data_IF_120755538643
#
_entry.id   IF_120755538643
#
_cell.length_a   1.000
_cell.length_b   1.000
_cell.length_c   1.000
_cell.angle_alpha   90.00
_cell.angle_beta   90.00
_cell.angle_gamma   90.00
#
_symmetry.space_group_name_H-M   'P 1'
#
loop_
_entity.id
_entity.type
_entity.pdbx_description
1 polymer ?
#
# COMPACT_ATOMS: atom_id res chain seq x y z
N UNK A 1 -6.19 -60.84 52.30
CA UNK A 1 -7.24 -61.02 51.65
C UNK A 1 -6.88 -60.13 50.44
N UNK A 2 -6.56 -61.00 48.91
CA UNK A 2 -7.30 -62.24 48.46
C UNK A 2 -7.51 -61.79 47.54
N UNK A 3 -6.57 -61.96 46.15
CA UNK A 3 -7.37 -61.78 44.55
C UNK A 3 -8.26 -62.76 44.20
N UNK A 4 -8.75 -62.49 42.94
CA UNK A 4 -8.37 -62.72 41.82
C UNK A 4 -8.13 -61.54 40.26
N UNK A 5 -7.80 -61.56 39.26
CA UNK A 5 -7.44 -62.52 38.06
C UNK A 5 -9.02 -62.63 37.23
N UNK A 6 -8.08 -62.01 35.96
CA UNK A 6 -8.90 -62.34 34.33
C UNK A 6 -9.48 -63.07 34.16
N UNK A 7 -11.11 -63.60 33.60
CA UNK A 7 -11.08 -63.65 31.96
C UNK A 7 -11.47 -63.32 31.18
N UNK A 8 -11.12 -63.49 29.78
CA UNK A 8 -11.31 -64.25 28.38
C UNK A 8 -13.25 -63.76 28.06
N UNK A 9 -13.27 -62.83 26.67
CA UNK A 9 -13.71 -63.54 25.73
C UNK A 9 -14.85 -63.72 25.00
N UNK A 10 -15.63 -63.52 23.94
CA UNK A 10 -16.35 -63.96 22.81
C UNK A 10 -16.43 -62.85 21.65
N UNK A 11 -16.11 -63.15 20.77
CA UNK A 11 -16.51 -63.84 18.98
C UNK A 11 -16.87 -62.10 18.61
N UNK A 12 -16.38 -62.82 17.43
CA UNK A 12 -16.85 -61.96 15.81
C UNK A 12 -17.07 -60.94 15.12
N UNK A 13 -15.67 -60.90 14.24
CA UNK A 13 -16.20 -60.52 12.83
C UNK A 13 -16.80 -60.81 12.29
N UNK A 14 -17.51 -60.21 10.65
CA UNK A 14 -16.60 -60.28 9.65
C UNK A 14 -16.25 -59.06 8.60
N UNK A 15 -15.49 -58.53 8.21
CA UNK A 15 -14.63 -58.90 6.79
C UNK A 15 -15.36 -57.43 6.14
N UNK A 16 -14.50 -56.81 5.35
CA UNK A 16 -13.78 -57.00 4.26
C UNK A 16 -13.16 -55.77 4.01
N UNK A 17 -12.11 -55.02 4.03
CA UNK A 17 -11.09 -54.89 3.12
C UNK A 17 -10.39 -53.42 2.60
N UNK A 18 -8.82 -53.64 2.70
CA UNK A 18 -7.89 -53.81 1.98
C UNK A 18 -7.83 -52.82 0.62
N UNK A 19 -6.27 -52.31 0.92
CA UNK A 19 -4.78 -52.49 0.87
C UNK A 19 -4.45 -51.21 0.89
N UNK A 20 -3.37 -50.45 1.08
CA UNK A 20 -2.29 -51.45 1.96
C UNK A 20 -0.83 -50.99 0.61
N UNK A 21 0.17 -50.17 1.54
CA UNK A 21 1.68 -49.78 1.11
C UNK A 21 1.81 -49.01 -0.27
N UNK A 22 3.08 -48.71 0.58
CA UNK A 22 4.16 -48.99 1.14
C UNK A 22 5.22 -47.72 0.93
N UNK A 23 6.21 -47.34 1.38
CA UNK A 23 7.25 -46.65 1.44
C UNK A 23 8.46 -47.75 0.74
N UNK A 24 9.14 -47.36 0.09
CA UNK A 24 10.43 -47.69 -0.44
C UNK A 24 11.69 -46.37 -0.75
N UNK A 25 12.81 -46.95 -0.16
CA UNK A 25 14.07 -45.56 -0.71
C UNK A 25 15.10 -46.73 -1.90
N UNK A 26 16.29 -45.79 -1.77
CA UNK A 26 17.46 -45.73 -3.13
C UNK A 26 17.31 -45.56 -4.08
N UNK A 27 18.13 -44.94 -4.95
CA UNK A 27 19.33 -44.58 -4.88
C UNK A 27 20.00 -44.62 -5.60
N UNK A 28 21.28 -43.16 -6.01
CA UNK A 28 21.47 -43.61 -7.68
C UNK A 28 21.08 -42.42 -8.70
N UNK A 29 22.37 -41.80 -9.10
CA UNK A 29 23.12 -41.67 -10.13
C UNK A 29 22.76 -40.79 -11.40
N UNK A 30 23.53 -39.91 -11.77
CA UNK A 30 24.12 -39.10 -13.25
C UNK A 30 23.73 -37.94 -14.16
N UNK A 31 23.92 -37.30 -14.16
CA UNK A 31 24.49 -36.72 -15.55
C UNK A 31 23.62 -35.71 -15.97
N UNK A 32 23.89 -34.48 -16.35
CA UNK A 32 23.15 -33.18 -17.00
C UNK A 32 22.87 -33.46 -18.50
N UNK A 33 22.35 -32.25 -18.88
CA UNK A 33 22.49 -31.54 -20.39
C UNK A 33 21.70 -30.17 -20.52
N UNK A 34 22.71 -29.69 -21.07
CA UNK A 34 22.41 -27.94 -21.42
C UNK A 34 21.41 -27.55 -22.13
N UNK A 35 21.48 -26.18 -22.19
CA UNK A 35 19.94 -25.51 -22.30
C UNK A 35 19.67 -25.62 -23.98
N UNK A 36 18.81 -24.96 -24.24
CA UNK A 36 18.32 -24.45 -25.30
C UNK A 36 17.43 -23.29 -25.09
N UNK A 37 17.22 -22.40 -25.18
CA UNK A 37 16.11 -21.03 -25.29
C UNK A 37 15.93 -21.10 -26.08
N UNK A 38 14.18 -20.71 -26.77
CA UNK A 38 13.89 -20.05 -27.49
C UNK A 38 12.45 -18.95 -27.25
N UNK A 39 12.79 -18.29 -28.15
CA UNK A 39 11.34 -17.14 -28.23
C UNK A 39 10.40 -17.30 -28.73
N UNK A 40 9.11 -17.23 -28.05
CA UNK A 40 8.18 -17.70 -29.14
C UNK A 40 7.56 -16.08 -29.17
N UNK A 41 7.30 -15.51 -30.42
CA UNK A 41 6.46 -14.67 -31.20
C UNK A 41 5.01 -15.28 -31.26
N UNK A 42 4.33 -13.61 -30.96
CA UNK A 42 2.69 -13.90 -31.24
C UNK A 42 1.80 -14.59 -32.34
N UNK A 43 1.76 -15.88 -32.50
CA UNK A 43 0.56 -15.83 -33.57
C UNK A 43 -1.14 -15.42 -33.39
N UNK A 44 -1.01 -14.90 -34.80
CA UNK A 44 -2.53 -14.65 -34.90
C UNK A 44 -4.12 -15.75 -34.65
N UNK A 45 -4.92 -14.90 -34.11
CA UNK A 45 -6.19 -15.95 -33.97
C UNK A 45 -7.30 -16.08 -35.16
N UNK A 46 -7.70 -17.34 -35.23
CA UNK A 46 -8.45 -17.70 -36.12
C UNK A 46 -9.57 -18.33 -35.69
N UNK A 47 -10.87 -17.97 -36.48
CA UNK A 47 -12.18 -18.23 -35.63
C UNK A 47 -12.64 -19.55 -35.97
N UNK A 48 -13.80 -19.78 -34.42
CA UNK A 48 -13.88 -21.43 -34.18
C UNK A 48 -15.43 -21.60 -35.05
N UNK A 49 -15.47 -22.62 -35.76
CA UNK A 49 -16.33 -23.07 -36.57
C UNK A 49 -18.04 -23.63 -35.75
N UNK A 50 -19.14 -23.55 -36.32
CA UNK A 50 -20.30 -23.67 -36.17
C UNK A 50 -20.43 -25.44 -36.36
N UNK A 51 -21.44 -25.64 -35.37
CA UNK A 51 -22.39 -26.75 -35.77
C UNK A 51 -23.37 -27.05 -36.84
N UNK A 52 -23.47 -27.79 -37.38
CA UNK A 52 -24.41 -27.88 -37.92
C UNK A 52 -25.46 -29.00 -37.71
N UNK A 53 -26.68 -29.04 -37.58
CA UNK A 53 -27.70 -30.22 -37.40
C UNK A 53 -29.23 -29.87 -36.93
N UNK A 54 -30.09 -29.50 -38.35
CA UNK A 54 -31.49 -29.93 -38.16
C UNK A 54 -32.22 -30.29 -36.71
N UNK A 55 -33.19 -29.93 -36.86
CA UNK A 55 -34.83 -30.62 -37.14
C UNK A 55 -35.96 -29.42 -37.39
N UNK A 56 -37.07 -30.30 -38.39
CA UNK A 56 -37.79 -29.03 -38.59
C UNK A 56 -39.52 -28.81 -37.69
N UNK A 57 -39.85 -27.31 -37.34
CA UNK A 57 -41.99 -27.82 -38.15
C UNK A 57 -41.90 -26.16 -38.66
N UNK A 58 -42.42 -25.92 -39.26
CA UNK A 58 -43.02 -24.85 -40.07
C UNK A 58 -44.54 -24.15 -39.31
N UNK A 59 -45.12 -22.65 -39.49
CA UNK A 59 -46.15 -22.27 -39.87
C UNK A 59 -46.44 -21.08 -39.69
N UNK A 60 -46.21 -20.60 -40.59
CA UNK A 60 -47.08 -19.02 -41.15
C UNK A 60 -47.14 -17.66 -40.50
N UNK A 61 -47.30 -16.76 -41.64
CA UNK A 61 -47.92 -15.59 -41.47
C UNK A 61 -46.79 -14.46 -41.71
N UNK A 62 -46.86 -14.29 -43.35
CA UNK A 62 -46.89 -13.08 -43.86
C UNK A 62 -46.71 -11.44 -44.23
N UNK A 63 -46.09 -10.86 -44.84
CA UNK A 63 -45.78 -9.73 -45.00
C UNK A 63 -44.72 -8.89 -45.71
N UNK A 64 -44.85 -8.24 -47.05
CA UNK A 64 -44.37 -8.24 -47.92
C UNK A 64 -43.23 -7.02 -47.85
N UNK A 65 -42.21 -6.60 -48.34
CA UNK A 65 -42.27 -5.54 -49.41
C UNK A 65 -41.33 -4.67 -49.53
N UNK A 66 -39.96 -5.02 -49.83
CA UNK A 66 -39.28 -3.58 -51.20
C UNK A 66 -38.12 -3.08 -50.24
N UNK A 67 -36.74 -3.42 -50.35
CA UNK A 67 -36.17 -2.42 -52.17
C UNK A 67 -35.04 -1.69 -51.82
N UNK A 68 -33.93 -1.73 -51.79
CA UNK A 68 -32.95 -0.94 -52.57
C UNK A 68 -31.94 -0.04 -51.70
N UNK A 69 -30.72 -0.04 -52.10
CA UNK A 69 -29.62 -0.11 -51.67
C UNK A 69 -28.64 1.60 -51.62
N UNK A 70 -28.36 1.51 -50.78
CA UNK A 70 -27.11 2.82 -50.76
C UNK A 70 -26.13 3.01 -49.64
N UNK A 71 -24.57 2.43 -50.16
CA UNK A 71 -23.79 2.74 -49.93
C UNK A 71 -23.49 4.32 -48.88
N UNK A 72 -22.67 4.07 -47.58
CA UNK A 72 -22.21 5.60 -47.34
C UNK A 72 -21.44 4.84 -46.18
N UNK A 73 -20.54 5.14 -45.19
CA UNK A 73 -19.51 5.59 -44.70
C UNK A 73 -19.38 5.41 -42.29
N UNK A 74 -18.84 5.21 -42.43
CA UNK A 74 -17.88 5.47 -40.91
C UNK A 74 -17.37 6.58 -41.00
N UNK A 75 -17.94 7.36 -39.91
CA UNK A 75 -17.40 8.30 -38.63
C UNK A 75 -17.94 8.32 -37.67
N UNK A 76 -16.82 8.56 -36.47
CA UNK A 76 -17.51 8.26 -35.30
C UNK A 76 -17.25 9.63 -34.82
N UNK A 77 -18.29 9.66 -33.52
CA UNK A 77 -18.80 11.20 -32.86
C UNK A 77 -18.00 11.04 -31.89
N UNK A 78 -17.18 11.97 -31.91
CA UNK A 78 -16.36 13.21 -30.97
C UNK A 78 -17.55 14.20 -30.61
N UNK A 79 -17.71 13.90 -29.17
CA UNK A 79 -18.90 15.18 -28.89
C UNK A 79 -17.85 16.61 -28.43
N UNK A 80 -18.95 17.62 -29.28
CA UNK A 80 -18.15 18.79 -29.17
C UNK A 80 -19.22 19.48 -28.28
N UNK A 81 -19.12 19.96 -26.67
CA UNK A 81 -19.80 20.64 -26.03
C UNK A 81 -20.40 22.70 -26.96
N UNK A 82 -21.07 22.43 -27.02
CA UNK A 82 -21.16 24.09 -27.53
C UNK A 82 -21.88 24.73 -26.28
N UNK A 83 -21.54 25.84 -25.52
CA UNK A 83 -21.95 26.38 -24.81
C UNK A 83 -22.76 27.65 -25.62
N UNK A 84 -24.22 27.96 -25.59
CA UNK A 84 -24.70 28.86 -25.97
C UNK A 84 -25.67 30.32 -24.61
N UNK A 85 -24.58 31.28 -25.36
CA UNK A 85 -25.19 32.67 -24.41
C UNK A 85 -26.65 32.97 -25.19
N UNK A 86 -27.49 33.45 -23.87
CA UNK A 86 -28.55 34.11 -24.04
C UNK A 86 -29.10 35.08 -23.52
N UNK A 87 -28.92 36.37 -24.02
CA UNK A 87 -28.95 37.63 -23.48
C UNK A 87 -30.26 38.49 -23.28
N UNK A 88 -30.68 39.28 -22.25
CA UNK A 88 -31.56 40.35 -22.39
C UNK A 88 -33.44 39.72 -22.02
N UNK A 89 -34.04 40.95 -21.11
CA UNK A 89 -33.69 42.24 -20.87
C UNK A 89 -34.87 42.50 -19.59
N UNK A 90 -34.64 43.73 -18.87
CA UNK A 90 -36.00 44.03 -18.56
C UNK A 90 -35.86 44.18 -16.59
N UNK A 91 -35.68 45.90 -16.76
CA UNK A 91 -35.85 46.65 -15.21
C UNK A 91 -36.45 47.13 -14.94
N UNK A 92 -36.54 47.78 -13.46
CA UNK A 92 -37.05 48.77 -13.22
C UNK A 92 -36.32 49.60 -11.93
N UNK A 93 -36.18 51.11 -11.67
CA UNK A 93 -35.51 51.36 -10.22
C UNK A 93 -36.40 51.56 -8.83
N UNK A 94 -35.64 51.97 -8.34
CA UNK A 94 -34.93 53.07 -8.04
C UNK A 94 -34.84 53.30 -6.20
N UNK A 95 -33.58 54.03 -5.79
CA UNK A 95 -33.42 54.24 -4.69
C UNK A 95 -31.75 54.58 -4.27
N UNK A 96 -30.84 55.95 -4.28
CA UNK A 96 -29.86 56.06 -3.57
C UNK A 96 -29.68 56.23 -2.49
N UNK A 97 -28.04 56.33 -1.75
CA UNK A 97 -27.49 56.86 -1.14
C UNK A 97 -25.93 56.70 -0.92
N UNK A 98 -25.28 57.63 -1.17
CA UNK A 98 -23.61 57.23 -1.08
C UNK A 98 -22.90 57.67 -0.09
N UNK A 99 -21.81 56.41 -0.46
CA UNK A 99 -20.51 57.40 0.49
C UNK A 99 -19.28 56.74 -0.46
N UNK A 100 -18.36 57.47 -1.23
CA UNK A 100 -16.77 57.50 -1.76
C UNK A 100 -16.42 56.72 -1.50
N UNK A 101 -14.92 56.04 -2.58
CA UNK A 101 -13.94 55.24 -2.07
C UNK A 101 -13.63 54.85 -3.41
N UNK A 102 -13.64 55.65 -4.93
CA UNK A 102 -13.31 55.12 -6.03
C UNK A 102 -11.37 54.92 -6.00
N UNK A 103 -10.82 53.62 -6.87
CA UNK A 103 -10.37 53.62 -8.09
C UNK A 103 -10.14 52.51 -8.84
N UNK A 104 -10.20 52.99 -9.87
CA UNK A 104 -10.95 51.88 -11.06
C UNK A 104 -9.08 51.16 -11.38
N UNK A 105 -9.00 49.78 -12.03
CA UNK A 105 -8.18 49.21 -12.50
C UNK A 105 -8.15 48.96 -14.24
N UNK A 106 -7.25 49.87 -14.89
CA UNK A 106 -7.04 49.53 -16.22
C UNK A 106 -5.85 49.18 -16.53
N UNK A 107 -6.09 48.37 -17.54
CA UNK A 107 -4.62 47.44 -18.20
C UNK A 107 -4.16 47.75 -19.26
N UNK A 108 -3.46 48.13 -19.00
CA UNK A 108 -2.49 48.33 -20.37
C UNK A 108 -0.85 47.50 -20.38
N UNK A 109 -0.48 47.21 -21.23
CA UNK A 109 0.70 46.02 -21.48
C UNK A 109 1.76 46.61 -22.45
N UNK A 110 2.88 46.77 -21.61
CA UNK A 110 4.13 46.54 -22.66
C UNK A 110 5.04 46.78 -21.49
N UNK A 111 6.82 46.22 -21.65
CA UNK A 111 7.50 46.04 -20.91
C UNK A 111 8.76 47.13 -19.75
N UNK A 112 8.86 46.69 -18.84
CA UNK A 112 10.07 47.29 -18.23
C UNK A 112 10.25 48.90 -18.49
N UNK A 113 10.44 49.79 -17.28
CA UNK A 113 11.62 49.69 -16.76
C UNK A 113 11.45 49.84 -15.19
N UNK A 114 12.64 49.83 -14.17
CA UNK A 114 12.10 50.22 -12.67
C UNK A 114 12.52 51.72 -12.55
N UNK A 115 11.70 52.15 -11.29
CA UNK A 115 12.16 53.29 -10.95
C UNK A 115 12.01 53.25 -9.37
N UNK A 116 12.87 54.10 -8.80
CA UNK A 116 13.31 53.22 -7.16
C UNK A 116 12.53 54.63 -6.77
N UNK A 117 11.94 53.93 -5.63
CA UNK A 117 11.35 55.15 -4.11
C UNK A 117 12.27 54.07 -2.86
N UNK A 118 12.67 54.84 -2.14
CA UNK A 118 13.66 54.05 -1.20
C UNK A 118 12.68 54.96 -0.04
N UNK A 119 11.95 53.68 0.70
CA UNK A 119 11.60 53.89 2.06
C UNK A 119 12.81 53.40 3.08
N UNK A 120 13.95 54.31 3.73
CA UNK A 120 14.49 54.07 4.88
C UNK A 120 13.34 53.65 6.07
N UNK A 121 13.20 52.09 6.47
CA UNK A 121 13.33 51.62 7.61
C UNK A 121 13.92 50.75 8.04
N UNK A 122 14.83 51.27 9.08
CA UNK A 122 15.79 50.35 9.94
C UNK A 122 15.05 48.78 10.12
N UNK A 123 15.68 47.93 9.10
CA UNK A 123 15.91 46.74 9.87
C UNK A 123 17.09 46.34 9.88
N UNK A 124 17.46 46.24 11.00
CA UNK A 124 19.13 45.57 11.58
C UNK A 124 19.06 44.16 10.12
N UNK A 125 20.76 44.32 9.72
CA UNK A 125 21.11 43.16 8.71
C UNK A 125 21.55 41.88 9.86
N UNK A 126 20.26 41.23 9.86
CA UNK A 126 20.80 39.56 10.44
C UNK A 126 20.97 39.42 9.03
N UNK A 127 22.45 39.10 8.95
CA UNK A 127 22.82 38.17 7.93
C UNK A 127 22.11 37.01 7.93
N UNK A 128 21.79 36.88 6.53
CA UNK A 128 20.62 35.24 6.15
C UNK A 128 22.21 34.58 5.97
N UNK A 129 22.55 33.62 6.81
CA UNK A 129 23.13 32.51 7.16
C UNK A 129 23.45 31.87 6.01
N UNK A 130 24.68 32.24 5.62
CA UNK A 130 25.51 31.60 4.29
C UNK A 130 25.79 30.12 4.64
N UNK A 131 25.06 29.87 3.53
CA UNK A 131 25.70 28.37 3.10
C UNK A 131 26.54 27.67 3.94
N UNK A 132 27.03 26.52 4.69
CA UNK A 132 28.47 26.54 5.28
C UNK A 132 29.12 25.88 4.20
N UNK A 133 29.89 26.43 3.90
CA UNK A 133 31.35 26.31 2.60
C UNK A 133 32.10 25.30 3.77
N UNK A 134 32.01 24.07 3.22
CA UNK A 134 32.95 22.99 3.80
C UNK A 134 31.74 21.68 4.07
N UNK A 135 32.56 20.68 2.99
CA UNK A 135 31.71 19.43 2.72
C UNK A 135 31.60 18.88 4.23
N UNK A 136 30.36 18.69 4.65
CA UNK A 136 30.01 17.81 5.66
C UNK A 136 29.49 17.05 5.08
N UNK A 137 30.17 15.50 4.80
CA UNK A 137 29.26 14.72 4.47
C UNK A 137 28.04 14.20 4.97
N UNK A 138 26.60 13.99 4.05
CA UNK A 138 25.51 13.80 4.21
C UNK A 138 24.78 12.82 3.70
N UNK A 139 23.95 11.99 4.34
CA UNK A 139 23.24 11.18 3.86
C UNK A 139 21.56 11.50 3.93
N UNK A 140 21.18 10.70 3.06
CA UNK A 140 19.15 10.60 3.06
C UNK A 140 19.05 9.16 2.91
N UNK A 141 18.07 8.90 3.71
CA UNK A 141 16.78 7.87 4.20
C UNK A 141 15.69 8.37 3.68
N UNK A 142 15.10 7.85 2.58
CA UNK A 142 14.00 7.60 2.08
C UNK A 142 12.93 6.76 2.55
N UNK A 143 11.83 7.15 3.07
CA UNK A 143 10.73 5.35 3.16
C UNK A 143 9.52 5.77 2.46
N UNK A 144 9.02 5.00 1.35
CA UNK A 144 8.16 5.18 0.67
C UNK A 144 6.55 3.90 0.82
N UNK A 145 5.69 4.22 1.07
CA UNK A 145 4.68 3.45 0.81
C UNK A 145 3.24 3.82 0.05
N UNK A 146 2.36 3.41 0.07
CA UNK A 146 1.44 3.37 -1.17
C UNK A 146 0.35 4.50 -0.60
N UNK A 147 1.05 5.43 0.04
CA UNK A 147 -0.25 6.52 0.21
C UNK A 147 0.86 8.16 0.60
N UNK A 148 1.96 7.83 0.85
CA UNK A 148 3.26 8.92 1.45
C UNK A 148 4.69 8.53 1.24
N UNK A 149 5.36 9.43 1.21
CA UNK A 149 6.82 9.29 1.48
C UNK A 149 7.15 10.29 2.11
N UNK A 150 8.62 10.07 3.07
CA UNK A 150 8.96 11.06 3.62
C UNK A 150 10.91 10.46 3.42
N UNK A 151 11.07 11.81 3.59
CA UNK A 151 12.95 11.66 3.11
C UNK A 151 13.35 12.40 4.44
N UNK A 152 14.53 11.75 5.09
CA UNK A 152 15.40 12.44 6.12
C UNK A 152 17.18 12.54 5.38
N UNK A 153 17.44 13.68 5.84
CA UNK A 153 18.51 14.79 5.65
C UNK A 153 19.35 14.18 7.06
N UNK A 154 20.88 13.30 7.28
CA UNK A 154 21.63 13.26 8.83
C UNK A 154 22.94 13.13 8.43
N UNK A 155 23.36 13.75 9.98
CA UNK A 155 25.04 13.27 9.49
C UNK A 155 25.19 11.83 9.56
N UNK A 156 26.35 11.61 9.86
CA UNK A 156 27.63 10.50 10.28
C UNK A 156 26.94 9.46 11.40
N UNK A 157 26.43 10.08 12.48
CA UNK A 157 25.75 9.89 13.75
C UNK A 157 24.57 9.75 13.23
N UNK A 158 23.86 9.59 12.46
CA UNK A 158 22.00 9.71 12.27
C UNK A 158 21.60 10.87 12.56
N UNK A 159 21.53 11.58 12.67
CA UNK A 159 21.05 12.76 13.59
C UNK A 159 20.48 13.64 12.52
N UNK A 160 19.20 13.83 12.58
CA UNK A 160 18.49 14.59 11.61
C UNK A 160 19.13 15.90 11.12
N UNK A 161 19.25 16.36 10.25
CA UNK A 161 19.52 18.09 9.37
C UNK A 161 18.40 18.34 9.22
N UNK A 162 16.95 17.72 8.34
CA UNK A 162 15.79 17.91 7.86
C UNK A 162 15.36 16.97 7.14
N UNK A 163 14.18 17.14 7.03
CA UNK A 163 12.99 16.36 6.63
C UNK A 163 12.16 16.99 5.34
N UNK A 164 11.49 16.18 4.78
CA UNK A 164 10.38 16.43 3.92
C UNK A 164 9.46 15.62 3.72
N UNK A 165 8.19 15.64 3.62
CA UNK A 165 6.92 14.62 3.27
C UNK A 165 6.93 14.61 1.63
N UNK A 166 6.38 13.97 1.08
CA UNK A 166 5.92 13.72 -0.43
C UNK A 166 4.74 12.84 -0.40
N UNK A 167 4.30 12.80 -1.75
CA UNK A 167 3.33 11.92 -2.11
C UNK A 167 3.98 9.73 -2.05
N UNK A 168 2.93 9.14 -2.75
CA UNK A 168 3.35 7.52 -2.52
C UNK A 168 4.97 7.54 -3.45
N UNK A 169 5.22 6.54 -2.52
CA UNK A 169 6.85 5.89 -3.00
C UNK A 169 6.77 4.65 -3.52
N UNK A 170 5.44 3.62 -3.44
CA UNK A 170 5.40 2.97 -4.33
C UNK A 170 5.86 2.69 -5.71
N UNK A 171 6.44 1.92 -5.84
CA UNK A 171 6.69 1.48 -7.58
C UNK A 171 5.70 0.52 -8.12
N UNK A 172 5.35 0.83 -9.24
CA UNK A 172 4.42 0.65 -9.79
C UNK A 172 5.46 -0.19 -10.89
N UNK A 173 5.42 -1.41 -11.25
CA UNK A 173 6.17 -2.13 -12.34
C UNK A 173 5.73 -1.85 -13.52
N UNK A 174 4.22 -1.72 -14.10
CA UNK A 174 4.07 -0.82 -15.22
C UNK A 174 4.87 0.69 -15.64
N UNK A 175 4.94 1.41 -14.91
CA UNK A 175 5.64 2.76 -14.70
C UNK A 175 6.32 3.32 -13.53
N UNK A 176 8.19 2.40 -13.10
CA UNK A 176 8.72 2.86 -12.02
C UNK A 176 9.31 4.29 -11.83
N UNK A 177 8.91 4.52 -13.19
CA UNK A 177 9.99 6.07 -12.94
C UNK A 177 8.67 7.25 -12.44
N UNK A 178 8.03 6.88 -12.10
CA UNK A 178 7.24 7.52 -11.39
C UNK A 178 7.32 7.47 -9.67
N UNK A 179 8.00 6.52 -9.72
CA UNK A 179 8.05 6.35 -8.03
C UNK A 179 9.55 7.18 -7.98
N UNK A 180 10.75 6.79 -9.02
CA UNK A 180 11.46 7.40 -9.07
C UNK A 180 11.97 9.47 -9.14
N UNK A 181 10.87 9.57 -9.39
CA UNK A 181 10.49 11.26 -9.63
C UNK A 181 9.92 12.25 -8.34
N UNK A 182 8.57 10.98 -7.69
CA UNK A 182 8.74 11.54 -6.46
C UNK A 182 9.68 11.52 -5.37
N UNK A 183 10.09 10.02 -5.55
CA UNK A 183 10.96 10.02 -4.44
C UNK A 183 12.63 11.19 -4.38
N UNK A 184 12.76 11.36 -5.71
CA UNK A 184 14.11 12.59 -5.86
C UNK A 184 12.94 14.00 -6.12
N UNK A 185 12.28 14.42 -6.16
CA UNK A 185 11.59 15.21 -5.27
C UNK A 185 11.77 15.49 -3.82
N UNK A 186 10.69 14.64 -3.35
CA UNK A 186 10.91 14.53 -1.70
C UNK A 186 12.50 14.22 -1.11
N UNK A 187 13.41 13.69 -1.66
CA UNK A 187 14.91 13.76 -1.62
C UNK A 187 15.50 15.09 -1.48
N UNK A 188 15.04 16.03 -2.74
CA UNK A 188 15.96 17.35 -2.69
C UNK A 188 14.67 18.35 -1.90
N UNK A 189 13.69 18.58 -1.56
CA UNK A 189 12.96 19.01 -0.77
C UNK A 189 13.86 19.35 0.43
N UNK A 190 14.13 17.76 1.27
CA UNK A 190 14.89 17.98 2.50
C UNK A 190 15.92 18.01 2.74
N UNK A 191 16.95 18.17 0.99
CA UNK A 191 18.14 18.78 1.19
C UNK A 191 18.15 20.26 1.37
N UNK A 192 16.96 20.56 0.31
CA UNK A 192 16.93 22.38 1.00
C UNK A 192 16.39 22.58 1.79
N UNK A 193 15.42 22.22 2.51
CA UNK A 193 15.30 22.06 4.26
C UNK A 193 16.68 22.02 4.81
N UNK A 194 17.24 20.88 4.74
CA UNK A 194 18.35 20.79 5.94
C UNK A 194 19.81 21.90 5.43
N UNK A 195 19.91 22.66 3.86
CA UNK A 195 20.42 23.64 3.74
C UNK A 195 21.86 23.38 3.38
N UNK A 196 21.64 21.69 2.55
CA UNK A 196 22.74 21.21 1.59
C UNK A 196 22.45 21.01 0.66
N UNK A 197 23.98 20.86 -0.09
CA UNK A 197 24.46 20.53 -1.54
C UNK A 197 24.32 19.03 -2.17
N UNK A 198 23.35 18.99 -2.88
CA UNK A 198 23.38 17.12 -3.07
C UNK A 198 25.18 17.45 -4.73
N UNK A 199 25.45 16.48 -4.35
CA UNK A 199 25.08 14.89 -4.06
C UNK A 199 25.38 15.32 -2.75
N UNK A 200 24.37 14.40 -1.94
CA UNK A 200 25.01 13.42 -0.75
C UNK A 200 26.10 12.34 -0.77
N UNK A 201 26.63 11.91 0.25
CA UNK A 201 27.37 10.84 0.46
C UNK A 201 26.62 9.45 -0.01
N UNK A 202 25.76 9.15 0.31
CA UNK A 202 24.72 8.01 0.04
C UNK A 202 23.53 8.42 0.12
N UNK A 203 22.84 7.42 -0.62
CA UNK A 203 21.12 7.82 -0.73
C UNK A 203 20.67 5.87 -0.48
N UNK A 204 19.83 5.81 0.33
CA UNK A 204 19.15 4.89 0.74
C UNK A 204 17.43 4.85 0.66
N UNK A 205 16.98 3.87 -0.40
CA UNK A 205 15.43 4.23 0.06
C UNK A 205 14.38 2.83 -0.19
N UNK A 206 13.80 2.59 1.27
CA UNK A 206 12.55 2.00 1.34
C UNK A 206 11.61 1.81 0.64
N UNK A 207 11.22 1.62 -0.33
CA UNK A 207 10.06 1.61 -1.17
C UNK A 207 9.03 0.48 -1.16
N UNK A 208 7.47 0.65 -1.13
CA UNK A 208 6.97 -0.22 -1.31
C UNK A 208 6.93 -0.73 -2.73
N UNK A 209 7.14 -2.09 -3.22
CA UNK A 209 6.72 -2.56 -4.55
C UNK A 209 8.03 -3.02 -4.95
N UNK A 210 9.26 -2.84 -3.78
CA UNK A 210 10.61 -3.52 -4.48
C UNK A 210 10.58 -4.42 -4.61
N UNK A 211 10.30 -5.12 -4.16
CA UNK A 211 10.17 -6.66 -4.58
C UNK A 211 10.09 -7.42 -5.91
N UNK A 212 9.85 -5.90 -7.08
CA UNK A 212 9.96 -6.41 -8.32
C UNK A 212 11.66 -5.72 -9.00
N UNK A 213 12.37 -6.80 -9.25
CA UNK A 213 13.86 -6.59 -9.46
C UNK A 213 13.86 -5.75 -10.27
N UNK A 214 13.44 -5.59 -11.46
CA UNK A 214 13.64 -5.24 -12.87
C UNK A 214 13.22 -3.76 -12.43
N UNK A 215 11.85 -3.47 -11.88
CA UNK A 215 11.48 -2.26 -11.75
C UNK A 215 12.53 -1.43 -10.78
N UNK A 216 12.67 -2.16 -9.77
CA UNK A 216 13.43 -1.24 -8.30
C UNK A 216 14.91 -0.94 -8.77
N UNK A 217 15.62 -1.48 -10.05
CA UNK A 217 16.93 -1.40 -10.66
C UNK A 217 16.15 -0.16 -11.48
N UNK A 218 15.51 -0.01 -12.11
CA UNK A 218 15.23 1.25 -13.15
C UNK A 218 14.94 2.47 -11.55
N UNK A 219 13.86 2.37 -10.85
CA UNK A 219 14.06 3.40 -9.90
C UNK A 219 15.53 3.93 -9.26
N UNK A 220 16.31 2.87 -9.10
CA UNK A 220 17.57 3.45 -8.53
C UNK A 220 18.24 3.63 -9.20
N UNK A 221 18.65 3.15 -11.00
CA UNK A 221 19.35 3.90 -12.01
C UNK A 221 19.08 5.31 -12.38
N UNK A 222 17.37 5.96 -12.47
CA UNK A 222 16.98 6.80 -12.46
C UNK A 222 17.51 7.98 -11.48
N UNK A 223 17.30 7.28 -9.73
CA UNK A 223 17.70 8.06 -8.84
C UNK A 223 19.38 8.81 -8.75
N UNK A 224 20.07 7.29 -9.66
CA UNK A 224 21.30 7.67 -9.64
C UNK A 224 22.34 8.81 -10.64
N UNK A 225 21.36 8.62 -11.89
CA UNK A 225 21.51 9.66 -13.11
C UNK A 225 20.86 10.90 -12.72
N UNK A 226 20.16 11.23 -11.63
CA UNK A 226 19.83 12.24 -11.15
C UNK A 226 21.17 13.35 -10.01
N UNK A 227 21.75 12.30 -10.04
CA UNK A 227 22.67 12.88 -9.06
C UNK A 227 22.61 13.47 -7.27
N UNK A 228 21.56 12.49 -7.05
CA UNK A 228 21.09 12.69 -5.91
C UNK A 228 22.66 12.48 -4.78
N UNK A 229 22.93 11.12 -4.91
CA UNK A 229 24.25 11.03 -3.90
C UNK A 229 25.00 10.37 -4.77
N UNK A 230 26.11 10.04 -4.38
CA UNK A 230 27.59 9.32 -5.14
C UNK A 230 27.32 7.78 -4.85
N UNK A 231 26.53 7.52 -3.68
CA UNK A 231 26.24 5.93 -3.95
C UNK A 231 24.43 5.94 -3.72
N UNK A 232 23.78 4.86 -4.15
CA UNK A 232 22.18 5.49 -4.44
C UNK A 232 22.06 3.43 -4.09
N UNK A 233 21.07 2.97 -2.92
CA UNK A 233 20.64 2.00 -3.05
C UNK A 233 18.73 1.64 -2.59
N UNK A 234 17.74 1.32 -3.53
CA UNK A 234 16.80 0.88 -3.08
C UNK A 234 16.54 -0.13 -2.92
N UNK A 235 15.97 -0.34 -1.76
CA UNK A 235 15.65 -1.55 -1.13
C UNK A 235 13.75 -1.59 -0.45
N UNK A 236 13.39 -2.40 -0.10
CA UNK A 236 11.73 -2.57 0.20
C UNK A 236 11.66 -1.65 1.55
N UNK A 237 10.39 -0.90 1.84
CA UNK A 237 10.09 -0.46 2.90
C UNK A 237 10.11 -1.64 4.25
N UNK A 238 9.49 -2.85 3.93
CA UNK A 238 10.48 -3.53 5.03
C UNK A 238 11.59 -3.31 5.66
N UNK A 239 12.50 -3.50 4.89
CA UNK A 239 13.53 -3.20 4.88
C UNK A 239 14.17 -1.94 6.05
N UNK A 240 13.58 -0.72 5.50
CA UNK A 240 13.48 0.48 6.34
C UNK A 240 12.95 0.18 7.47
N UNK A 241 11.53 -0.54 7.92
CA UNK A 241 11.35 -0.25 8.70
C UNK A 241 12.35 -1.55 9.75
N UNK A 242 12.96 -2.59 9.20
CA UNK A 242 13.42 -3.44 10.00
C UNK A 242 14.90 -2.89 10.74
N UNK A 243 15.35 -2.71 9.83
CA UNK A 243 16.32 -1.63 9.88
C UNK A 243 16.46 -1.04 10.95
N UNK A 244 15.66 -0.06 11.24
CA UNK A 244 15.15 1.29 12.15
C UNK A 244 14.62 -0.13 13.68
N UNK A 245 13.78 -0.91 13.62
CA UNK A 245 13.67 -1.97 14.42
C UNK A 245 15.14 -2.46 15.10
N UNK A 246 16.00 -2.82 14.32
CA UNK A 246 16.73 -3.91 15.07
C UNK A 246 18.29 -3.78 14.46
N UNK A 247 18.41 -2.59 13.51
CA UNK A 247 19.67 -2.73 12.93
C UNK A 247 19.85 -3.70 11.76
N UNK A 248 21.01 -4.13 11.65
CA UNK A 248 21.65 -5.00 11.36
C UNK A 248 20.85 -6.70 11.89
N UNK A 249 20.52 -6.30 12.90
CA UNK A 249 20.42 -7.73 13.55
C UNK A 249 19.24 -8.73 13.38
N UNK A 250 18.82 -10.11 14.47
CA UNK A 250 17.70 -10.73 14.05
C UNK A 250 16.73 -9.83 14.60
N UNK A 251 15.41 -10.02 13.72
CA UNK A 251 14.08 -9.47 14.80
C UNK A 251 13.06 -9.87 13.98
N UNK A 252 11.52 -10.05 14.28
CA UNK A 252 10.49 -9.60 13.77
C UNK A 252 9.77 -8.43 13.52
N UNK A 253 9.17 -8.13 12.40
CA UNK A 253 8.68 -6.65 12.36
C UNK A 253 6.84 -7.22 11.97
N UNK A 254 6.06 -6.81 12.39
CA UNK A 254 4.68 -7.03 12.02
C UNK A 254 4.09 -5.34 11.44
N UNK A 255 3.86 -5.74 10.42
CA UNK A 255 3.20 -4.89 9.25
C UNK A 255 1.93 -4.68 9.53
N UNK A 256 1.14 -3.71 10.22
CA UNK A 256 -0.39 -3.48 10.04
C UNK A 256 -0.83 -2.47 9.70
N UNK A 257 -0.69 -2.10 8.38
CA UNK A 257 -0.94 -0.59 7.92
C UNK A 257 -2.35 -0.67 6.89
N UNK A 258 -2.22 -0.25 5.35
CA UNK A 258 -3.21 -0.02 4.63
C UNK A 258 -3.16 -2.00 4.27
N UNK A 259 -2.10 -2.61 4.71
CA UNK A 259 -1.96 -3.90 4.55
C UNK A 259 -1.65 -4.74 5.99
N UNK A 260 -1.21 -6.15 5.60
CA UNK A 260 -0.29 -6.50 6.51
C UNK A 260 0.27 -7.70 6.19
N UNK A 261 1.96 -7.90 7.03
CA UNK A 261 3.07 -8.75 6.36
C UNK A 261 3.89 -8.97 7.96
N UNK A 262 4.65 -10.22 7.90
CA UNK A 262 5.51 -10.03 8.95
C UNK A 262 6.55 -10.35 8.14
N UNK A 263 8.10 -9.42 8.48
CA UNK A 263 9.39 -9.78 7.81
C UNK A 263 10.07 -10.07 9.44
N UNK A 264 10.48 -11.50 9.09
CA UNK A 264 11.68 -11.82 9.92
C UNK A 264 13.25 -12.17 9.26
N UNK A 265 14.28 -11.50 9.93
CA UNK A 265 15.52 -11.85 10.24
C UNK A 265 15.70 -12.63 11.04
N UNK A 266 16.03 -13.84 11.22
CA UNK A 266 16.92 -14.97 11.82
C UNK A 266 17.91 -14.95 12.43
N UNK A 267 18.60 -15.37 13.31
CA UNK A 267 20.21 -15.33 14.23
C UNK A 267 20.86 -15.46 13.16
N UNK A 268 20.83 -16.18 12.05
CA UNK A 268 21.37 -16.65 10.80
C UNK A 268 21.83 -15.49 9.50
N UNK A 269 20.93 -14.56 9.66
CA UNK A 269 20.85 -13.45 8.91
C UNK A 269 20.23 -13.71 7.38
N UNK A 270 19.45 -14.72 7.70
CA UNK A 270 18.33 -15.46 6.46
C UNK A 270 16.35 -14.16 7.14
N UNK A 271 16.24 -14.07 5.68
CA UNK A 271 15.40 -13.41 5.69
C UNK A 271 13.63 -13.94 5.28
N UNK A 272 12.58 -14.05 5.75
CA UNK A 272 11.29 -14.85 5.81
C UNK A 272 10.34 -13.55 5.69
N UNK A 273 9.62 -13.45 4.54
CA UNK A 273 8.22 -12.56 5.08
C UNK A 273 6.98 -13.57 4.84
N UNK A 274 6.03 -13.37 6.02
CA UNK A 274 4.77 -14.13 6.15
C UNK A 274 3.59 -13.06 5.81
N UNK A 275 2.79 -13.50 5.22
CA UNK A 275 2.07 -12.87 4.46
C UNK A 275 2.23 -11.63 3.32
N UNK A 276 1.94 -10.52 3.11
CA UNK A 276 1.99 -9.34 2.41
C UNK A 276 1.59 -9.72 0.79
N UNK A 277 0.82 -10.78 0.59
CA UNK A 277 0.10 -11.01 -0.89
C UNK A 277 -0.61 -9.78 -1.54
N UNK A 278 -0.59 -8.91 -0.53
CA UNK A 278 -1.49 -7.77 -1.34
C UNK A 278 -2.54 -8.06 -0.91
N UNK A 279 -3.27 -7.14 -1.34
CA UNK A 279 -5.12 -6.83 -1.30
C UNK A 279 -6.13 -7.90 -1.56
N UNK A 280 -5.69 -8.32 -2.83
CA UNK A 280 -6.50 -9.45 -3.18
C UNK A 280 -6.33 -11.03 -2.74
N UNK A 281 -5.12 -11.33 -2.11
CA UNK A 281 -4.79 -12.38 -1.43
C UNK A 281 -4.48 -12.76 -0.56
N UNK A 282 -4.40 -11.56 0.10
CA UNK A 282 -3.70 -11.91 1.44
C UNK A 282 -4.22 -9.97 2.33
N UNK A 283 -3.38 -9.71 3.26
CA UNK A 283 -3.74 -8.56 4.24
C UNK A 283 -4.85 -8.19 4.75
N UNK A 284 -5.21 -9.83 5.65
CA UNK A 284 -6.42 -9.89 6.20
C UNK A 284 -6.36 -9.52 7.88
N UNK A 285 -4.84 -9.14 8.16
CA UNK A 285 -4.69 -8.14 9.09
C UNK A 285 -4.52 -6.93 9.26
N UNK A 286 -4.78 -6.73 7.90
CA UNK A 286 -4.40 -5.01 7.46
C UNK A 286 -5.72 -4.55 7.41
N UNK A 287 -5.82 -2.87 7.67
CA UNK A 287 -6.81 -1.87 7.58
C UNK A 287 -7.35 -2.11 6.23
N UNK A 288 -7.01 -2.62 4.97
CA UNK A 288 -8.36 -2.69 4.02
C UNK A 288 -8.94 -4.01 4.05
N UNK A 289 -8.12 -5.34 4.53
CA UNK A 289 -9.04 -6.16 5.06
C UNK A 289 -10.29 -6.21 5.80
N UNK A 290 -9.77 -5.24 6.91
CA UNK A 290 -10.49 -4.89 8.10
C UNK A 290 -11.72 -4.11 7.33
N UNK A 291 -11.57 -2.90 6.79
CA UNK A 291 -12.37 -2.34 6.01
C UNK A 291 -13.37 -2.92 5.05
N UNK A 292 -13.15 -3.49 3.98
CA UNK A 292 -13.79 -4.77 3.27
C UNK A 292 -14.78 -5.64 3.99
N UNK A 293 -14.25 -6.01 5.34
CA UNK A 293 -15.09 -7.04 5.68
C UNK A 293 -16.02 -6.14 6.91
N UNK A 294 -15.90 -4.91 7.12
CA UNK A 294 -16.78 -4.50 7.45
C UNK A 294 -17.90 -3.78 6.59
N UNK A 295 -17.31 -3.27 5.00
CA UNK A 295 -18.49 -3.22 3.99
C UNK A 295 -19.09 -4.35 3.76
N UNK A 296 -18.82 -5.65 3.81
CA UNK A 296 -19.27 -6.65 3.18
C UNK A 296 -20.16 -6.92 4.50
N UNK A 297 -20.19 -6.99 5.71
CA UNK A 297 -20.81 -6.90 6.70
C UNK A 297 -22.12 -5.95 6.71
N UNK A 298 -21.76 -4.70 6.19
CA UNK A 298 -23.43 -3.95 6.16
C UNK A 298 -24.18 -4.45 5.20
N UNK A 299 -23.19 -5.03 3.50
CA UNK A 299 -23.72 -5.53 2.60
C UNK A 299 -25.05 -6.77 3.06
N UNK A 300 -24.30 -7.39 4.12
CA UNK A 300 -24.59 -8.81 4.61
C UNK A 300 -25.99 -8.79 5.11
N UNK A 301 -25.80 -7.43 6.53
CA UNK A 301 -27.02 -7.09 7.08
C UNK A 301 -28.58 -6.45 5.95
N UNK A 302 -28.11 -6.13 5.38
CA UNK A 302 -28.91 -4.97 4.09
C UNK A 302 -30.07 -6.24 3.41
N UNK A 303 -29.14 -7.33 3.39
CA UNK A 303 -29.72 -8.40 2.34
C UNK A 303 -30.51 -9.47 3.80
N UNK A 304 -30.68 -9.32 5.07
CA UNK A 304 -30.76 -10.17 6.07
C UNK A 304 -30.24 -11.18 6.23
N UNK A 305 -28.75 -11.62 5.55
CA UNK A 305 -27.97 -12.35 5.52
C UNK A 305 -27.60 -12.78 7.16
N UNK A 306 -26.85 -11.23 7.86
CA UNK A 306 -25.90 -10.87 9.06
C UNK A 306 -27.50 -10.49 9.62
N UNK A 307 -27.40 -10.25 11.14
CA UNK A 307 -27.69 -9.18 12.20
C UNK A 307 -27.59 -7.69 11.67
N UNK A 308 -28.78 -7.26 12.30
CA UNK A 308 -28.39 -5.31 12.05
C UNK A 308 -27.20 -5.14 13.00
N UNK A 309 -26.17 -4.26 12.15
CA UNK A 309 -24.90 -3.74 13.02
C UNK A 309 -24.75 -2.39 13.12
N UNK A 310 -24.36 -1.70 14.08
CA UNK A 310 -24.12 -0.61 14.09
C UNK A 310 -22.76 0.39 12.82
N UNK A 311 -22.29 -0.98 12.46
CA UNK A 311 -21.32 -0.43 11.26
C UNK A 311 -21.83 0.19 10.20
N UNK A 312 -23.25 -0.21 10.29
CA UNK A 312 -24.22 0.25 9.17
C UNK A 312 -24.02 1.99 8.96
N UNK A 313 -24.41 2.34 9.84
CA UNK A 313 -24.50 4.08 10.38
C UNK A 313 -22.76 4.59 10.40
N UNK A 314 -22.50 3.71 11.22
CA UNK A 314 -20.86 4.44 10.84
C UNK A 314 -20.27 4.84 9.43
N UNK A 315 -20.04 3.37 8.50
CA UNK A 315 -19.33 3.20 7.74
C UNK A 315 -20.55 3.98 6.45
N UNK A 316 -21.80 4.54 6.55
CA UNK A 316 -22.11 5.37 5.67
C UNK A 316 -22.02 7.03 6.08
N UNK A 317 -21.56 7.25 7.02
CA UNK A 317 -21.04 8.79 7.63
C UNK A 317 -19.85 8.66 7.15
N UNK A 318 -18.87 7.23 7.19
CA UNK A 318 -17.33 7.62 6.47
C UNK A 318 -17.58 8.15 4.91
N UNK A 319 -18.29 7.29 4.84
CA UNK A 319 -18.38 7.50 3.01
C UNK A 319 -19.19 8.41 2.61
N UNK A 320 -20.07 8.55 2.79
CA UNK A 320 -21.49 10.18 2.52
C UNK A 320 -22.55 8.92 1.88
N UNK A 321 -22.44 7.75 1.79
CA UNK A 321 -23.39 6.89 1.27
C UNK A 321 -24.73 7.19 2.14
N UNK A 322 -25.75 7.19 0.88
CA UNK A 322 -27.00 6.89 1.37
C UNK A 322 -27.55 6.04 2.11
N UNK A 323 -27.51 4.74 1.59
CA UNK A 323 -27.65 3.29 2.12
C UNK A 323 -26.41 2.36 1.73
N UNK A 324 -27.01 0.69 2.04
CA UNK A 324 -25.87 0.11 2.10
C UNK A 324 -25.52 -0.26 0.50
N UNK A 325 -26.57 0.00 -0.29
CA UNK A 325 -26.12 0.31 -2.00
C UNK A 325 -25.23 1.36 -2.61
N UNK A 326 -25.66 2.41 -2.15
CA UNK A 326 -24.57 3.38 -2.14
C UNK A 326 -23.14 2.90 -1.78
N UNK A 327 -23.31 2.44 -0.38
CA UNK A 327 -22.12 2.19 -0.06
C UNK A 327 -21.24 1.57 -0.44
N UNK A 328 -22.10 -0.21 -1.81
CA UNK A 328 -21.00 -0.79 -2.46
C UNK A 328 -20.63 -0.14 -3.63
N UNK A 329 -21.58 0.55 -4.09
CA UNK A 329 -21.51 1.90 -5.60
C UNK A 329 -19.79 2.60 -5.11
N UNK A 330 -20.01 3.40 -3.71
CA UNK A 330 -18.70 3.66 -3.54
C UNK A 330 -17.37 3.12 -3.44
N UNK A 331 -17.21 1.99 -2.85
CA UNK A 331 -16.54 0.67 -2.59
C UNK A 331 -15.49 0.21 -4.28
N UNK A 332 -16.57 0.62 -5.21
CA UNK A 332 -16.37 0.20 -6.58
C UNK A 332 -15.11 1.10 -7.17
N UNK A 333 -15.00 2.47 -6.58
CA UNK A 333 -14.46 3.47 -7.17
C UNK A 333 -13.60 3.67 -5.99
N UNK A 334 -13.58 3.33 -4.88
CA UNK A 334 -12.65 3.73 -3.67
C UNK A 334 -11.34 2.90 -3.91
N UNK A 335 -9.89 4.31 -3.63
CA UNK A 335 -8.88 3.34 -3.53
C UNK A 335 -8.59 2.31 -2.24
N UNK A 336 -7.46 1.62 -2.49
CA UNK A 336 -7.15 0.89 -1.24
C UNK A 336 -6.77 1.66 0.29
N UNK A 337 -6.41 2.91 0.42
CA UNK A 337 -6.28 3.82 1.18
C UNK A 337 -7.99 4.32 1.74
N UNK A 338 -8.82 4.09 1.02
CA UNK A 338 -9.87 4.90 1.24
C UNK A 338 -10.52 3.85 2.15
N UNK A 339 -10.45 2.59 1.42
CA UNK A 339 -10.94 1.14 2.13
C UNK A 339 -10.84 0.89 3.49
N UNK A 340 -9.09 1.05 3.29
CA UNK A 340 -7.91 0.89 4.42
C UNK A 340 -8.89 1.82 5.50
N UNK A 341 -8.99 2.77 5.40
CA UNK A 341 -9.42 4.00 6.38
C UNK A 341 -10.66 3.66 6.94
N UNK A 342 -11.14 2.73 6.14
CA UNK A 342 -12.90 2.62 7.14
C UNK A 342 -12.81 1.63 8.36
N UNK A 343 -11.49 1.10 8.30
CA UNK A 343 -11.01 0.19 9.79
C UNK A 343 -10.86 0.65 11.01
N UNK A 344 -10.57 1.96 11.57
CA UNK A 344 -10.91 3.04 12.37
C UNK A 344 -12.89 2.70 12.77
N UNK A 345 -13.34 2.82 11.97
CA UNK A 345 -14.38 2.83 12.33
C UNK A 345 -15.16 1.67 12.42
N UNK A 346 -14.53 0.26 12.18
CA UNK A 346 -15.19 -0.79 12.34
C UNK A 346 -14.21 -1.21 13.86
N UNK A 347 -12.98 -0.96 13.98
CA UNK A 347 -12.28 -0.88 15.58
C UNK A 347 -12.99 -0.23 16.49
N UNK A 348 -13.65 1.08 16.46
CA UNK A 348 -14.39 1.95 17.27
C UNK A 348 -15.54 0.87 17.77
N UNK A 349 -16.45 0.68 16.22
CA UNK A 349 -17.78 0.23 16.63
C UNK A 349 -17.53 -1.18 17.30
N UNK A 350 -16.46 -1.93 17.17
CA UNK A 350 -16.17 -3.29 18.12
C UNK A 350 -16.06 -3.44 19.62
N UNK A 351 -15.84 -2.32 20.34
CA UNK A 351 -15.67 -1.92 21.51
C UNK A 351 -17.16 -1.34 22.10
N UNK A 352 -18.21 -0.95 21.11
CA UNK A 352 -19.28 -0.70 21.62
C UNK A 352 -20.86 -1.89 22.06
N UNK A 353 -20.11 -3.06 21.75
CA UNK A 353 -20.47 -4.29 22.06
C UNK A 353 -21.48 -4.87 21.16
N UNK A 354 -21.17 -4.23 19.65
CA UNK A 354 -21.77 -4.65 18.24
C UNK A 354 -20.98 -5.97 18.07
N UNK A 355 -21.67 -7.32 17.93
CA UNK A 355 -21.12 -9.07 17.72
C UNK A 355 -20.62 -8.70 16.28
N UNK A 356 -20.88 -8.38 15.36
CA UNK A 356 -20.23 -8.05 13.60
C UNK A 356 -19.03 -7.60 13.48
N UNK A 357 -19.36 -6.35 14.32
CA UNK A 357 -17.86 -5.64 13.98
C UNK A 357 -16.75 -6.18 15.15
N UNK A 358 -17.13 -6.67 16.03
CA UNK A 358 -16.35 -7.95 16.91
C UNK A 358 -15.75 -8.87 16.37
N UNK A 359 -17.05 -9.55 15.45
CA UNK A 359 -16.19 -10.46 14.54
C UNK A 359 -15.41 -10.36 13.67
N UNK A 360 -15.34 -9.17 12.84
CA UNK A 360 -14.57 -8.82 11.62
C UNK A 360 -13.06 -8.64 12.33
N UNK A 361 -13.08 -7.49 13.76
CA UNK A 361 -11.75 -7.17 14.23
C UNK A 361 -11.31 -8.78 14.57
N UNK A 362 -12.35 -9.62 15.17
CA UNK A 362 -11.75 -10.95 15.55
C UNK A 362 -10.69 -11.73 14.90
N UNK A 363 -11.41 -11.93 13.33
CA UNK A 363 -11.15 -11.98 12.53
C UNK A 363 -9.47 -12.19 11.93
N UNK A 364 -9.68 -10.71 11.95
CA UNK A 364 -7.92 -9.62 11.10
C UNK A 364 -7.26 -9.89 12.42
N UNK A 365 -7.55 -10.27 13.80
CA UNK A 365 -6.69 -10.28 14.79
C UNK A 365 -6.10 -11.95 14.55
N UNK A 366 -6.66 -12.93 14.29
CA UNK A 366 -6.35 -14.54 13.74
C UNK A 366 -5.62 -14.43 12.81
N UNK A 367 -5.45 -13.46 12.09
CA UNK A 367 -4.62 -13.85 10.68
C UNK A 367 -3.01 -13.57 11.14
N UNK A 368 -3.26 -11.93 11.93
CA UNK A 368 -2.45 -11.79 12.81
C UNK A 368 -1.65 -12.90 13.61
N UNK A 369 -2.23 -13.24 14.41
CA UNK A 369 -1.83 -14.77 15.08
C UNK A 369 -0.88 -15.76 14.51
N UNK A 370 -1.91 -16.00 12.90
CA UNK A 370 -1.29 -16.95 12.10
C UNK A 370 -0.16 -16.47 11.74
N UNK A 371 -0.20 -15.16 11.45
CA UNK A 371 1.40 -15.01 11.09
C UNK A 371 2.75 -14.64 11.73
N UNK A 372 2.23 -14.51 12.79
CA UNK A 372 3.25 -14.68 14.05
C UNK A 372 3.59 -16.03 14.54
N UNK A 373 2.88 -17.05 14.51
CA UNK A 373 2.94 -18.19 14.59
C UNK A 373 3.77 -19.56 13.32
N UNK A 374 3.21 -18.24 12.64
CA UNK A 374 4.31 -19.39 11.29
C UNK A 374 5.89 -19.18 11.43
N UNK A 375 6.06 -18.19 11.94
CA UNK A 375 7.79 -17.40 11.68
C UNK A 375 8.33 -18.44 12.26
N UNK A 376 7.93 -19.05 13.26
CA UNK A 376 9.30 -20.11 13.64
C UNK A 376 9.79 -21.32 12.98
N UNK A 377 8.63 -22.04 12.27
CA UNK A 377 8.46 -22.91 11.42
C UNK A 377 9.29 -22.45 9.93
N UNK A 378 9.74 -21.12 9.92
CA UNK A 378 10.52 -20.76 8.90
C UNK A 378 11.82 -20.40 9.06
N UNK A 379 12.30 -20.34 10.17
CA UNK A 379 13.51 -19.24 10.68
C UNK A 379 14.24 -20.10 11.86
N UNK A 380 15.39 -20.29 11.56
CA UNK A 380 16.43 -20.81 13.04
C UNK A 380 17.17 -20.00 13.99
N UNK A 381 17.81 -20.69 14.93
CA UNK A 381 18.93 -20.13 15.60
C UNK A 381 18.29 -19.08 16.67
N UNK A 382 17.13 -18.89 16.83
CA UNK A 382 16.19 -17.73 17.64
C UNK A 382 17.06 -18.42 18.95
N UNK A 383 17.37 -17.60 20.32
CA UNK A 383 17.46 -18.45 21.91
C UNK A 383 17.25 -17.36 22.40
N UNK A 384 15.66 -17.93 23.24
CA UNK A 384 14.44 -17.73 24.65
C UNK A 384 13.37 -17.33 23.12
N UNK A 385 12.83 -16.02 23.59
CA UNK A 385 11.76 -15.42 22.88
C UNK A 385 12.22 -14.12 21.34
N UNK A 386 11.91 -15.08 20.08
CA UNK A 386 12.38 -13.55 19.28
C UNK A 386 11.69 -12.51 19.69
N UNK A 387 12.41 -11.10 19.14
CA UNK A 387 12.21 -9.78 19.68
C UNK A 387 10.70 -8.97 18.41
N UNK A 388 10.19 -8.94 18.64
CA UNK A 388 9.11 -8.27 17.98
C UNK A 388 8.88 -6.88 17.84
N UNK A 389 8.90 -5.86 16.91
CA UNK A 389 8.66 -4.70 16.69
C UNK A 389 7.42 -4.20 15.77
N UNK A 390 6.51 -3.30 16.03
CA UNK A 390 5.67 -3.18 15.26
C UNK A 390 5.49 -1.98 14.02
N UNK A 391 4.93 -1.61 13.00
CA UNK A 391 4.74 -0.59 12.20
C UNK A 391 3.45 -0.38 11.46
N UNK A 392 2.95 0.61 11.24
CA UNK A 392 1.70 0.72 10.55
C UNK A 392 0.56 1.59 11.45
N UNK A 393 -0.18 2.56 10.56
CA UNK A 393 -0.76 3.11 11.14
C UNK A 393 -2.08 2.70 12.36
N UNK A 394 -2.32 0.89 12.18
CA UNK A 394 -2.94 0.44 12.72
C UNK A 394 -2.33 0.30 14.75
N UNK A 395 -1.21 -0.34 14.80
CA UNK A 395 -0.66 -0.47 15.58
C UNK A 395 0.56 0.41 15.67
N UNK A 396 1.09 1.57 15.46
CA UNK A 396 1.70 2.72 16.00
C UNK A 396 0.97 3.17 17.24
N UNK A 397 1.89 4.20 18.07
CA UNK A 397 0.78 4.57 19.33
C UNK A 397 -0.60 5.45 18.83
N UNK A 398 -1.36 5.24 19.58
CA UNK A 398 -2.87 5.71 19.61
C UNK A 398 -3.40 4.33 18.37
N UNK A 399 -3.02 3.82 17.89
CA UNK A 399 -3.37 2.75 17.01
C UNK A 399 -4.41 2.40 17.29
N UNK A 400 -5.93 1.92 16.16
CA UNK A 400 -7.08 1.19 17.54
C UNK A 400 -6.84 -0.21 17.40
N UNK A 401 -5.66 -1.21 16.94
CA UNK A 401 -5.40 -2.22 17.09
C UNK A 401 -3.88 -2.20 18.02
N UNK A 402 -3.24 -1.46 18.42
CA UNK A 402 -1.86 -1.71 19.28
C UNK A 402 -2.00 -2.83 20.44
N UNK A 403 -2.93 -2.31 21.12
CA UNK A 403 -2.93 -2.90 22.53
C UNK A 403 -3.42 -4.78 22.29
N UNK A 404 -4.07 -4.94 21.41
CA UNK A 404 -4.81 -5.77 21.14
C UNK A 404 -4.04 -7.04 20.32
N UNK A 405 -3.04 -5.79 19.33
CA UNK A 405 -2.07 -6.73 18.63
C UNK A 405 -1.01 -7.05 19.28
N UNK A 406 -0.15 -6.15 20.47
CA UNK A 406 0.91 -6.07 21.56
C UNK A 406 0.72 -7.64 22.45
N UNK A 407 -0.76 -7.91 23.06
CA UNK A 407 -0.88 -8.94 23.38
C UNK A 407 -0.92 -10.04 22.59
N UNK A 408 -1.63 -10.15 21.74
CA UNK A 408 -2.02 -11.05 20.81
C UNK A 408 -0.23 -11.87 20.46
N UNK A 409 0.67 -10.47 20.05
CA UNK A 409 1.89 -11.63 19.91
C UNK A 409 2.74 -11.57 21.31
N UNK A 410 2.34 -10.89 22.32
CA UNK A 410 3.25 -11.06 23.95
C UNK A 410 2.30 -12.88 23.92
N UNK A 411 1.30 -13.18 23.99
CA UNK A 411 0.55 -14.95 23.76
C UNK A 411 1.21 -15.81 22.89
N UNK A 412 1.26 -15.08 22.06
CA UNK A 412 2.67 -16.15 20.58
C UNK A 412 3.60 -16.73 21.28
N UNK A 413 4.30 -15.89 22.38
CA UNK A 413 5.28 -15.92 22.86
C UNK A 413 6.70 -15.35 22.32
N UNK A 414 6.32 -14.22 21.69
CA UNK A 414 7.28 -13.18 21.21
C UNK A 414 7.77 -11.87 22.60
N UNK A 415 8.99 -11.56 22.27
CA UNK A 415 9.21 -10.86 23.51
C UNK A 415 9.16 -9.03 22.77
N UNK A 416 7.76 -8.73 23.23
CA UNK A 416 7.11 -7.18 22.35
C UNK A 416 8.39 -5.85 22.32
N UNK A 417 8.57 -5.39 21.75
CA UNK A 417 9.40 -4.19 21.94
C UNK A 417 8.34 -2.88 21.25
N UNK A 418 8.20 -1.49 22.29
CA UNK A 418 6.87 -0.63 22.11
C UNK A 418 7.94 0.13 21.83
N UNK A 419 8.90 0.20 21.51
CA UNK A 419 9.62 1.71 20.79
C UNK A 419 8.98 1.93 19.38
N UNK A 420 8.57 2.96 18.92
CA UNK A 420 7.97 3.10 17.46
C UNK A 420 9.03 3.02 16.78
N UNK A 421 8.77 2.33 15.60
CA UNK A 421 9.79 2.13 14.46
C UNK A 421 9.25 3.49 13.17
N UNK A 422 9.90 3.95 12.95
CA UNK A 422 10.09 4.97 12.10
C UNK A 422 11.11 4.62 11.07
N UNK A 423 9.96 3.80 9.83
CA UNK A 423 11.02 3.65 8.92
C UNK A 423 11.92 4.06 8.04
N UNK A 424 12.21 5.44 7.95
CA UNK A 424 12.91 6.65 7.07
C UNK A 424 13.96 6.69 8.36
N UNK A 425 14.08 6.62 9.61
CA UNK A 425 14.81 6.31 10.06
C UNK A 425 16.08 5.70 9.98
N UNK A 426 15.43 4.19 10.12
CA UNK A 426 16.30 3.02 9.49
C UNK A 426 16.67 2.71 8.24
N UNK A 427 15.99 3.67 7.10
CA UNK A 427 16.81 4.19 5.77
C UNK A 427 17.60 5.07 5.70
N UNK A 428 17.67 5.82 6.80
CA UNK A 428 18.86 6.83 6.81
C UNK A 428 20.43 5.63 7.96
N UNK A 429 19.49 5.34 8.46
CA UNK A 429 20.80 4.19 8.91
C UNK A 429 21.64 3.43 8.27
N UNK A 430 20.50 3.15 6.83
CA UNK A 430 21.00 2.15 6.32
C UNK A 430 22.19 3.04 5.49
N UNK A 431 21.71 3.84 4.63
CA UNK A 431 22.14 5.11 4.05
C UNK A 431 24.07 5.47 4.86
N UNK A 432 23.62 5.73 5.70
CA UNK A 432 25.40 5.79 7.01
C UNK A 432 26.09 4.38 6.60
N UNK A 433 25.57 3.50 6.46
CA UNK A 433 26.12 2.38 6.51
C UNK A 433 26.86 2.18 5.36
N UNK A 434 26.51 2.40 4.40
CA UNK A 434 26.80 2.77 2.95
C UNK A 434 28.19 3.68 2.68
N UNK A 435 27.93 5.20 3.37
CA UNK A 435 28.95 5.89 3.21
C UNK A 435 30.06 5.84 3.95
N UNK A 436 30.51 4.78 5.08
CA UNK A 436 31.72 4.32 5.48
C UNK A 436 32.53 4.07 4.52
N UNK A 437 33.59 5.06 4.77
CA UNK A 437 34.63 4.92 4.19
C UNK A 437 35.48 3.55 3.32
#
# INVERSE_FOLDING_TARGET
MGRPADPGSDRVHPALGGYGCGRGGAGGGLDGVRGAARCLRPGRAHPAREPDGRDRRDDGGRGDGGGDLGHGQERGRVAVVRVDRAGGHGGRGVGVQDAAGGRAVSRCACGTVAAAQALKTGVGTAESPRPRRGGAKFWIGVDGGGTRSRALVGDREGRELGAADGGPGLIDPSDPLVAAFRVAAVAREAAQRARVRLPARALWAGLAGAGNESARAAVEKELKDKRLALRVVVGSDLEAAHADAFGEGPGVLLVAGTGSAVRAVDPRGEVVTVGGWGALLGDEGGGYGIGLEGIRAVLRAADGREPHTRLTDALLSETGAADARGLADWAVGASKGEIAALSVAVAKVSKTGDVVAARVVHRALGAVREHLEAVPGRTEGWVGRPPVAFVGGLVREGGVLREVVVEVAGEVGYAVRLEEVVPERGALGRAVGLGGD
#
